data_IF_580297140368
#
_entry.id   IF_580297140368
#
_cell.length_a   1.000
_cell.length_b   1.000
_cell.length_c   1.000
_cell.angle_alpha   90.00
_cell.angle_beta   90.00
_cell.angle_gamma   90.00
#
_symmetry.space_group_name_H-M   'P 1'
#
loop_
_entity.id
_entity.type
_entity.pdbx_description
1 polymer ?
#
# COMPACT_ATOMS: atom_id res chain seq x y z
N UNK A 1 39.60 -50.24 33.02
CA UNK A 1 39.85 -48.41 33.15
C UNK A 1 38.53 -48.13 32.34
N UNK A 2 37.80 -48.07 32.31
CA UNK A 2 36.77 -47.59 30.90
C UNK A 2 36.33 -45.99 31.16
N UNK A 3 36.56 -45.26 29.93
CA UNK A 3 36.52 -43.79 30.08
C UNK A 3 34.25 -43.88 29.65
N UNK A 4 34.14 -43.17 30.46
CA UNK A 4 32.83 -42.22 30.98
C UNK A 4 32.59 -41.36 29.39
N UNK A 5 32.34 -41.42 29.17
CA UNK A 5 31.87 -40.03 28.08
C UNK A 5 30.51 -39.31 28.02
N UNK A 6 30.90 -38.19 28.78
CA UNK A 6 29.80 -37.69 28.84
C UNK A 6 28.82 -37.00 27.60
N UNK A 7 28.22 -37.50 27.21
CA UNK A 7 27.29 -35.90 25.98
C UNK A 7 26.27 -35.55 26.57
N UNK A 8 27.24 -34.00 26.59
CA UNK A 8 26.26 -32.93 26.54
C UNK A 8 25.59 -32.91 25.72
N UNK A 9 24.20 -32.99 25.58
CA UNK A 9 22.53 -32.26 25.36
C UNK A 9 22.79 -31.12 25.24
N UNK A 10 22.80 -30.08 23.98
CA UNK A 10 22.74 -28.77 23.78
C UNK A 10 21.38 -28.60 23.70
N UNK A 11 20.45 -28.42 24.37
CA UNK A 11 18.89 -28.22 24.03
C UNK A 11 19.11 -26.88 23.63
N UNK A 12 18.81 -26.45 21.83
CA UNK A 12 18.29 -25.22 21.57
C UNK A 12 17.11 -24.91 21.60
N UNK A 13 16.83 -23.74 22.81
CA UNK A 13 15.60 -23.40 22.64
C UNK A 13 14.95 -22.84 21.29
N UNK A 14 14.25 -22.99 20.78
CA UNK A 14 13.50 -22.48 19.66
C UNK A 14 12.70 -21.34 20.59
N UNK A 15 13.46 -19.87 20.46
CA UNK A 15 12.29 -19.13 21.17
C UNK A 15 11.20 -18.45 19.52
N UNK A 16 9.76 -18.87 19.89
CA UNK A 16 9.02 -18.59 18.63
C UNK A 16 9.52 -17.22 18.51
N UNK A 17 9.40 -16.49 17.36
CA UNK A 17 9.33 -15.01 17.01
C UNK A 17 8.01 -14.64 17.13
N UNK A 18 7.78 -13.89 18.13
CA UNK A 18 6.15 -13.46 18.37
C UNK A 18 5.56 -12.66 16.70
N UNK A 19 5.09 -13.30 15.86
CA UNK A 19 4.81 -12.49 14.54
C UNK A 19 3.73 -11.53 15.03
N UNK A 20 3.83 -10.50 15.38
CA UNK A 20 2.87 -8.93 14.90
C UNK A 20 2.24 -9.11 14.82
N UNK A 21 0.23 -9.41 14.87
CA UNK A 21 -0.21 -9.75 13.51
C UNK A 21 -0.30 -8.26 12.98
N UNK A 22 -0.75 -7.79 11.92
CA UNK A 22 -0.57 -6.17 11.09
C UNK A 22 -2.60 -5.60 11.36
N UNK A 23 -2.14 -4.65 12.39
CA UNK A 23 -2.83 -3.84 12.97
C UNK A 23 -3.91 -2.80 11.87
N UNK A 24 -5.27 -2.98 11.42
CA UNK A 24 -5.95 -2.51 10.68
C UNK A 24 -6.93 -1.72 11.06
N UNK A 25 -6.73 -0.19 10.55
CA UNK A 25 -7.45 0.86 10.64
C UNK A 25 -8.20 1.06 9.50
N UNK A 26 -9.18 1.73 9.62
CA UNK A 26 -10.14 3.00 8.68
C UNK A 26 -9.44 4.19 9.04
N UNK A 27 -8.99 4.50 7.58
CA UNK A 27 -8.87 6.10 7.63
C UNK A 27 -9.62 6.61 6.77
N UNK A 28 -10.26 7.88 7.22
CA UNK A 28 -11.03 8.46 6.33
C UNK A 28 -10.76 9.71 6.30
N UNK A 29 -11.39 10.64 5.01
CA UNK A 29 -10.97 12.09 4.68
C UNK A 29 -12.35 12.40 4.70
N UNK A 30 -12.59 13.12 5.64
CA UNK A 30 -14.69 13.23 5.73
C UNK A 30 -15.19 14.30 4.92
N UNK A 31 -13.89 15.59 4.35
CA UNK A 31 -14.58 15.93 3.73
C UNK A 31 -15.04 15.53 2.27
N UNK A 32 -14.81 14.32 1.73
CA UNK A 32 -14.71 14.04 0.26
C UNK A 32 -15.60 13.04 0.88
N UNK A 33 -15.61 11.79 2.10
CA UNK A 33 -15.79 10.84 2.05
C UNK A 33 -15.39 9.61 1.78
N UNK A 34 -14.31 9.73 1.39
CA UNK A 34 -13.38 8.54 0.90
C UNK A 34 -12.71 8.11 2.26
N UNK A 35 -12.93 6.48 2.18
CA UNK A 35 -12.18 5.57 3.64
C UNK A 35 -11.46 4.70 2.31
N UNK A 36 -10.57 4.18 3.47
CA UNK A 36 -9.91 2.86 3.18
C UNK A 36 -9.10 2.26 4.54
N UNK A 37 -8.79 0.92 4.54
CA UNK A 37 -8.08 0.20 5.55
C UNK A 37 -6.65 0.17 5.43
N UNK A 38 -6.10 0.93 6.60
CA UNK A 38 -4.57 1.14 6.15
C UNK A 38 -4.04 0.16 7.63
N UNK A 39 -3.07 -0.65 7.56
CA UNK A 39 -1.86 -1.40 8.32
C UNK A 39 -1.49 -0.08 9.31
N UNK A 40 -1.74 0.45 10.89
CA UNK A 40 -1.47 1.13 11.15
C UNK A 40 0.03 0.77 12.12
N UNK A 41 0.55 -0.28 11.75
CA UNK A 41 1.72 -0.52 12.58
C UNK A 41 2.54 -0.99 11.54
N UNK A 42 2.43 -0.83 10.36
CA UNK A 42 3.19 -0.63 8.70
C UNK A 42 3.96 0.67 8.50
N UNK A 43 2.81 1.00 8.30
CA UNK A 43 3.19 2.80 8.20
C UNK A 43 2.31 3.48 9.15
N UNK A 44 3.37 3.68 10.14
CA UNK A 44 3.79 3.85 11.44
C UNK A 44 4.25 5.64 11.36
N UNK A 45 4.74 6.59 10.26
CA UNK A 45 5.31 7.93 10.39
C UNK A 45 4.19 8.71 9.55
N UNK A 46 3.74 9.95 10.60
CA UNK A 46 3.15 10.45 9.34
C UNK A 46 3.87 11.62 8.32
N UNK A 47 3.37 11.36 6.87
CA UNK A 47 4.58 12.18 6.36
C UNK A 47 3.69 13.46 5.46
N UNK A 48 2.61 14.05 6.35
CA UNK A 48 1.99 15.24 5.96
C UNK A 48 0.83 14.73 4.83
N UNK A 49 0.52 16.33 4.03
CA UNK A 49 -0.31 16.44 2.97
C UNK A 49 -0.20 15.85 1.54
N UNK A 50 -0.42 14.51 1.07
CA UNK A 50 -0.01 14.92 -0.14
C UNK A 50 -0.26 15.79 -1.44
N UNK A 51 0.29 15.77 -2.31
CA UNK A 51 0.27 16.82 -3.59
C UNK A 51 -1.18 16.43 -4.41
N UNK A 52 -1.04 17.44 -4.73
CA UNK A 52 -2.67 17.80 -5.63
C UNK A 52 -4.01 17.31 -4.82
N UNK A 53 -4.12 17.02 -3.99
CA UNK A 53 -5.79 16.69 -3.43
C UNK A 53 -5.78 16.92 -1.60
N UNK A 54 -6.77 16.48 -0.98
CA UNK A 54 -6.91 16.46 0.60
C UNK A 54 -6.55 14.68 0.82
N UNK A 55 -5.86 14.71 1.75
CA UNK A 55 -5.60 13.29 2.23
C UNK A 55 -4.63 13.16 3.96
N UNK A 56 -3.84 12.29 3.54
CA UNK A 56 -2.54 12.14 3.88
C UNK A 56 -1.44 11.26 3.08
N UNK A 57 0.02 11.22 3.70
CA UNK A 57 0.76 10.31 3.28
C UNK A 57 1.56 10.02 4.25
N UNK A 58 1.81 8.38 3.89
CA UNK A 58 2.59 7.66 5.83
C UNK A 58 3.49 7.08 5.11
N UNK A 59 4.90 6.84 5.47
CA UNK A 59 6.16 5.63 5.38
C UNK A 59 5.95 5.00 6.27
N UNK A 60 6.47 3.86 6.16
CA UNK A 60 7.29 2.92 7.25
C UNK A 60 8.47 3.42 7.72
N UNK A 61 8.87 3.28 9.19
CA UNK A 61 9.59 3.39 9.79
C UNK A 61 10.63 3.48 9.45
N UNK A 62 11.12 2.52 8.42
CA UNK A 62 12.50 2.65 7.75
C UNK A 62 12.42 3.56 6.34
N UNK A 63 11.26 4.03 5.98
CA UNK A 63 11.19 4.99 5.16
C UNK A 63 11.54 4.00 3.60
N UNK A 64 11.72 2.85 3.41
CA UNK A 64 11.56 2.02 2.55
C UNK A 64 10.15 2.06 1.60
N UNK A 65 9.05 2.03 2.12
CA UNK A 65 7.52 2.20 1.75
C UNK A 65 6.68 3.14 2.49
N UNK A 66 6.17 3.79 1.54
CA UNK A 66 4.78 4.96 1.60
C UNK A 66 3.71 4.06 0.80
N UNK A 67 2.70 5.20 1.44
CA UNK A 67 1.31 4.90 1.66
C UNK A 67 1.00 6.42 0.88
N UNK A 68 0.08 6.52 0.05
CA UNK A 68 -0.64 7.80 0.07
C UNK A 68 -2.18 7.86 0.06
N UNK A 69 -2.99 7.98 0.68
CA UNK A 69 -4.67 8.17 0.44
C UNK A 69 -5.06 9.12 0.30
N UNK A 70 -5.60 9.83 -0.77
CA UNK A 70 -6.12 11.09 -1.18
C UNK A 70 -7.29 11.19 -2.07
N UNK A 71 -8.10 12.22 -1.91
CA UNK A 71 -9.06 12.59 -2.90
C UNK A 71 -8.49 13.55 -3.85
N UNK A 72 -8.60 13.53 -4.85
CA UNK A 72 -8.04 14.47 -6.19
C UNK A 72 -9.37 14.87 -6.63
N UNK A 73 -9.52 16.24 -7.33
CA UNK A 73 -10.60 16.75 -7.86
C UNK A 73 -10.53 15.80 -8.90
N UNK A 74 -11.55 15.64 -9.32
CA UNK A 74 -12.44 15.29 -10.78
C UNK A 74 -13.42 16.56 -11.46
N UNK A 75 -13.33 17.54 -11.14
CA UNK A 75 -14.55 18.52 -12.25
C UNK A 75 -15.21 18.37 -13.32
N UNK A 76 -14.38 17.85 -14.33
CA UNK A 76 -14.91 17.60 -15.51
C UNK A 76 -15.49 15.63 -15.40
N UNK A 77 -15.87 15.31 -14.05
CA UNK A 77 -16.05 13.75 -13.99
C UNK A 77 -15.60 12.81 -14.68
N UNK A 78 -14.44 12.89 -15.05
CA UNK A 78 -13.69 12.18 -16.41
C UNK A 78 -13.72 10.97 -15.73
N UNK A 79 -13.56 9.92 -16.76
CA UNK A 79 -13.62 8.66 -16.74
C UNK A 79 -12.44 7.90 -15.76
N UNK A 80 -12.59 6.79 -15.40
CA UNK A 80 -11.14 6.58 -15.04
C UNK A 80 -9.85 6.39 -16.00
N UNK A 81 -10.48 5.73 -16.92
CA UNK A 81 -9.59 5.73 -18.13
C UNK A 81 -9.33 6.99 -18.61
N UNK A 82 -9.59 8.15 -18.71
CA UNK A 82 -9.46 9.45 -18.93
C UNK A 82 -8.67 9.75 -18.23
N UNK A 83 -9.03 9.83 -16.78
CA UNK A 83 -7.93 10.36 -15.21
C UNK A 83 -6.70 9.80 -16.02
N UNK A 84 -6.95 8.40 -15.99
CA UNK A 84 -5.29 7.69 -15.72
C UNK A 84 -4.52 7.91 -17.08
N UNK A 85 -4.99 8.63 -18.10
CA UNK A 85 -4.27 9.07 -19.42
C UNK A 85 -3.92 10.28 -19.00
N UNK A 86 -4.66 11.14 -18.71
CA UNK A 86 -4.25 12.32 -18.07
C UNK A 86 -2.65 12.74 -17.40
N UNK A 87 -2.66 11.24 -16.52
CA UNK A 87 -1.77 11.04 -15.21
C UNK A 87 -0.67 10.65 -16.27
N UNK A 88 -0.89 10.68 -17.67
CA UNK A 88 0.73 10.40 -18.17
C UNK A 88 1.20 8.97 -17.18
N UNK A 89 0.79 7.70 -17.27
CA UNK A 89 1.61 7.24 -16.97
C UNK A 89 2.71 6.30 -17.35
N UNK A 90 3.43 5.57 -16.84
CA UNK A 90 4.99 5.20 -17.77
C UNK A 90 4.25 4.31 -18.44
N UNK A 91 5.24 4.23 -19.32
CA UNK A 91 4.74 2.76 -20.83
C UNK A 91 4.99 1.84 -20.65
N UNK A 92 5.78 1.27 -19.52
CA UNK A 92 5.81 -0.36 -19.15
C UNK A 92 4.94 -0.70 -17.55
N UNK A 93 3.65 -0.30 -17.81
CA UNK A 93 2.68 -0.72 -16.42
C UNK A 93 3.04 -2.12 -16.88
N UNK A 94 2.67 -2.89 -15.90
CA UNK A 94 3.15 -4.57 -15.77
C UNK A 94 1.77 -5.13 -14.99
N UNK A 95 0.56 -4.30 -14.80
CA UNK A 95 -0.37 -4.68 -13.99
C UNK A 95 -1.82 -3.42 -14.42
N UNK A 96 -2.76 -3.66 -14.93
CA UNK A 96 -3.84 -3.00 -15.42
C UNK A 96 -4.91 -3.23 -15.45
N UNK A 97 -6.19 -2.96 -14.48
CA UNK A 97 -7.02 -3.10 -14.88
C UNK A 97 -8.22 -1.70 -14.67
N UNK A 98 -9.28 -1.43 -15.81
CA UNK A 98 -9.55 0.26 -16.01
C UNK A 98 -11.52 -0.76 -16.04
N UNK A 99 -12.08 -0.11 -15.12
CA UNK A 99 -13.44 -0.37 -15.45
C UNK A 99 -14.31 1.00 -15.84
N UNK A 100 -15.42 1.27 -15.01
CA UNK A 100 -15.90 2.62 -15.50
C UNK A 100 -16.53 2.97 -13.96
N UNK A 101 -15.40 2.13 -12.79
CA UNK A 101 -16.00 2.59 -11.58
C UNK A 101 -14.38 3.15 -11.17
N UNK A 102 -13.66 2.77 -11.83
CA UNK A 102 -11.88 2.51 -11.35
C UNK A 102 -10.43 2.42 -12.14
N UNK A 103 -9.21 2.27 -11.50
CA UNK A 103 -8.36 1.79 -12.30
C UNK A 103 -7.35 1.11 -11.32
N UNK A 104 -6.85 -0.09 -11.79
CA UNK A 104 -5.82 0.05 -10.83
C UNK A 104 -4.93 -0.95 -12.00
N UNK A 105 -3.66 0.20 -11.12
CA UNK A 105 -2.18 -0.02 -12.60
C UNK A 105 -0.71 0.13 -11.36
N UNK A 106 0.03 -1.03 -11.76
CA UNK A 106 1.01 -1.04 -11.20
C UNK A 106 2.39 -1.43 -12.43
N UNK A 107 3.32 -0.48 -11.89
CA UNK A 107 5.16 -0.44 -12.83
C UNK A 107 6.30 -0.61 -11.88
N UNK A 108 7.19 -1.43 -12.50
CA UNK A 108 8.12 -1.22 -11.61
C UNK A 108 9.12 0.09 -12.68
N UNK A 109 10.14 0.89 -11.20
CA UNK A 109 10.37 1.64 -12.07
C UNK A 109 11.79 2.07 -10.21
N UNK A 110 12.86 2.08 -11.32
CA UNK A 110 14.21 2.18 -10.41
C UNK A 110 14.05 1.01 -9.18
N UNK A 111 13.97 0.29 -9.42
CA UNK A 111 13.66 -0.84 -8.45
C UNK A 111 12.56 -0.87 -7.81
N UNK A 112 11.77 -0.03 -7.32
CA UNK A 112 10.43 0.03 -6.87
C UNK A 112 8.75 -0.15 -7.85
N UNK A 113 8.29 -1.00 -6.65
CA UNK A 113 6.71 -0.95 -7.11
C UNK A 113 5.68 0.02 -6.88
N UNK A 114 5.28 0.12 -7.94
CA UNK A 114 4.31 1.99 -7.77
C UNK A 114 3.01 0.70 -8.11
N UNK A 115 2.72 1.03 -7.24
CA UNK A 115 1.36 0.55 -7.23
C UNK A 115 0.11 1.88 -7.19
N UNK A 116 -0.85 1.72 -7.92
CA UNK A 116 -2.13 3.08 -7.77
C UNK A 116 -3.22 2.48 -8.01
N UNK A 117 -4.42 2.88 -7.28
CA UNK A 117 -5.99 2.68 -7.85
C UNK A 117 -6.40 3.58 -7.41
N UNK A 118 -7.39 4.34 -8.32
CA UNK A 118 -8.31 5.15 -8.09
C UNK A 118 -9.90 4.63 -8.42
N UNK A 119 -10.69 5.17 -7.23
CA UNK A 119 -12.09 5.03 -7.61
C UNK A 119 -12.81 6.37 -8.01
N UNK A 120 -13.71 6.33 -8.68
CA UNK A 120 -14.18 7.52 -9.52
C UNK A 120 -15.50 7.67 -8.76
N UNK A 121 -15.93 9.08 -8.03
CA UNK A 121 -16.28 9.57 -6.89
C UNK A 121 -17.11 11.07 -7.34
N UNK A 122 -18.27 11.33 -7.87
CA UNK A 122 -18.67 12.42 -8.03
C UNK A 122 -18.00 13.42 -8.93
N UNK A 123 -17.35 14.50 -8.12
CA UNK A 123 -16.51 15.80 -8.45
C UNK A 123 -14.68 14.95 -8.06
N UNK A 124 -14.90 14.08 -7.38
CA UNK A 124 -13.24 13.26 -7.02
C UNK A 124 -13.26 12.23 -7.84
N UNK A 125 -11.67 11.70 -7.60
CA UNK A 125 -11.16 10.46 -7.45
C UNK A 125 -10.51 10.28 -6.38
N UNK A 126 -10.95 9.36 -5.86
CA UNK A 126 -9.99 8.58 -4.59
C UNK A 126 -9.42 7.99 -4.66
N UNK A 127 -8.04 7.78 -4.44
CA UNK A 127 -7.09 7.08 -4.44
C UNK A 127 -6.29 6.53 -3.62
N UNK A 128 -5.69 5.59 -3.52
CA UNK A 128 -4.40 4.88 -2.80
C UNK A 128 -3.58 4.51 -3.79
N UNK A 129 -2.26 5.15 -3.20
CA UNK A 129 -0.96 4.41 -4.23
C UNK A 129 0.52 3.97 -3.08
N UNK A 130 0.58 3.11 -3.49
CA UNK A 130 1.52 2.28 -2.40
C UNK A 130 2.81 2.28 -3.10
N UNK A 131 3.85 2.64 -2.59
CA UNK A 131 5.11 2.34 -3.00
C UNK A 131 6.51 1.87 -2.25
N UNK A 132 6.96 0.32 -3.09
CA UNK A 132 7.78 -0.11 -1.90
C UNK A 132 8.94 -0.91 -2.77
N UNK A 133 9.60 -1.78 -2.04
CA UNK A 133 10.97 -1.90 -3.10
C UNK A 133 10.55 -3.79 -3.73
N UNK A 134 10.83 -3.44 -5.11
CA UNK A 134 10.36 -4.31 -5.96
C UNK A 134 10.89 -6.20 -5.69
N UNK A 135 12.00 -5.78 -5.06
CA UNK A 135 12.33 -7.20 -4.48
C UNK A 135 11.35 -7.85 -3.08
N UNK A 136 10.64 -6.65 -2.70
CA UNK A 136 9.84 -7.64 -1.27
C UNK A 136 8.89 -7.41 -2.21
N UNK A 137 8.07 -7.46 -3.24
CA UNK A 137 6.62 -7.62 -3.94
C UNK A 137 6.17 -8.99 -3.09
N UNK A 138 6.63 -10.13 -2.90
CA UNK A 138 5.61 -11.08 -1.55
C UNK A 138 5.71 -10.55 -0.57
N UNK A 139 6.42 -9.98 0.01
CA UNK A 139 5.90 -9.84 1.88
C UNK A 139 4.85 -8.53 1.52
N UNK A 140 4.85 -7.60 0.03
CA UNK A 140 4.14 -6.42 0.22
C UNK A 140 2.13 -7.03 -0.38
N UNK A 141 2.58 -7.97 -1.15
CA UNK A 141 1.06 -8.70 -1.76
C UNK A 141 -0.01 -8.65 -0.98
N UNK A 142 -0.06 -9.23 0.20
CA UNK A 142 -1.16 -9.74 1.23
C UNK A 142 -1.85 -8.21 1.50
N UNK A 143 -0.55 -6.78 1.62
CA UNK A 143 -0.91 -5.72 2.29
C UNK A 143 -1.88 -5.44 1.08
N UNK A 144 -0.79 -4.91 -0.12
CA UNK A 144 -1.80 -4.19 -0.82
C UNK A 144 -2.98 -5.42 -1.52
N UNK A 145 -3.05 -6.30 -1.24
CA UNK A 145 -4.55 -7.14 -1.54
C UNK A 145 -5.45 -6.64 -0.74
N UNK A 146 -5.11 -6.15 0.65
CA UNK A 146 -6.17 -6.15 1.52
C UNK A 146 -6.70 -4.01 1.34
N UNK A 147 -5.49 -3.46 1.25
CA UNK A 147 -5.88 -1.75 0.80
C UNK A 147 -6.30 -1.30 -0.08
N UNK A 148 -6.31 -2.19 -1.13
CA UNK A 148 -6.66 -1.70 -3.00
C UNK A 148 -8.11 -1.75 -2.55
N UNK A 149 -8.39 -3.20 -2.44
CA UNK A 149 -10.32 -3.32 -2.79
C UNK A 149 -11.01 -2.63 -1.44
N UNK A 150 -10.47 -1.90 -0.31
CA UNK A 150 -11.33 -1.35 1.03
C UNK A 150 -11.21 -0.02 0.55
N UNK A 151 -10.77 0.53 -0.35
CA UNK A 151 -11.14 1.98 -0.37
C UNK A 151 -12.43 2.05 -1.03
N UNK A 152 -13.00 2.70 -0.37
CA UNK A 152 -14.25 3.38 -0.38
C UNK A 152 -14.78 4.56 -0.53
N UNK A 153 -15.92 4.74 -1.05
CA UNK A 153 -16.60 6.45 -0.86
C UNK A 153 -17.53 6.92 0.31
#
# INVERSE_FOLDING_TARGET
MSPHHIFAAIVFSLVPAAAFATEWRKYDIPSTGANVDIPVNIFTEDAGLPEGGVGRRFFTKDHRADLTVQSVPNPDNDSPATFLAKKQPPANIQYRRVTSRFFAVSSIRNGRTWYNRCNRANQYMHCVMINYPAAEERQWDAVVTRISPSLAN
#
